data_IF_158867955250
#
_entry.id   IF_158867955250
#
_cell.length_a   1.000
_cell.length_b   1.000
_cell.length_c   1.000
_cell.angle_alpha   90.00
_cell.angle_beta   90.00
_cell.angle_gamma   90.00
#
_symmetry.space_group_name_H-M   'P 1'
#
loop_
_entity.id
_entity.type
_entity.pdbx_description
1 polymer ?
#
# COMPACT_ATOMS: atom_id res chain seq x y z
N UNK A 1 9.55 12.75 -5.58
CA UNK A 1 9.00 11.66 -6.36
C UNK A 1 8.83 10.84 -5.41
N UNK A 2 8.81 10.66 -4.01
CA UNK A 2 8.64 9.50 -2.74
C UNK A 2 6.97 10.56 -2.18
N UNK A 3 6.58 11.93 -2.02
CA UNK A 3 5.19 13.19 -2.12
C UNK A 3 4.48 12.42 -3.05
N UNK A 4 4.63 11.92 -4.18
CA UNK A 4 4.26 11.69 -5.35
C UNK A 4 3.68 9.84 -5.41
N UNK A 5 3.98 8.99 -4.45
CA UNK A 5 3.94 7.62 -4.09
C UNK A 5 2.58 7.69 -3.01
N UNK A 6 2.63 8.58 -1.90
CA UNK A 6 1.99 8.35 -0.99
C UNK A 6 1.08 9.46 -1.11
N UNK A 7 0.77 10.63 -2.16
CA UNK A 7 -0.43 11.15 -2.82
C UNK A 7 -1.50 9.89 -3.21
N UNK A 8 -0.17 9.36 -4.43
CA UNK A 8 -1.35 8.27 -4.98
C UNK A 8 -1.85 7.60 -4.35
N UNK A 9 -1.61 6.85 -3.77
CA UNK A 9 -1.61 5.96 -2.34
C UNK A 9 -3.01 6.24 -1.68
N UNK A 10 -2.95 7.59 -0.92
CA UNK A 10 -4.19 8.46 -0.61
C UNK A 10 -5.45 8.06 -1.69
N UNK A 11 -4.91 9.26 -3.12
CA UNK A 11 -5.95 9.07 -4.09
C UNK A 11 -6.78 7.59 -4.64
N UNK A 12 -5.97 6.31 -4.18
CA UNK A 12 -6.42 4.96 -4.49
C UNK A 12 -6.81 4.52 -3.13
N UNK A 13 -7.07 5.35 -1.81
CA UNK A 13 -7.67 5.06 -0.63
C UNK A 13 -7.14 3.74 0.42
N UNK A 14 -5.96 4.06 -0.48
CA UNK A 14 -4.81 3.20 0.63
C UNK A 14 -4.52 3.91 2.19
N UNK A 15 -4.18 3.34 2.90
CA UNK A 15 -4.12 3.90 3.98
C UNK A 15 -2.63 4.46 4.18
N UNK A 16 -2.22 5.63 4.54
CA UNK A 16 -1.14 6.11 4.92
C UNK A 16 -0.81 6.52 6.40
N UNK A 17 0.39 5.70 6.87
CA UNK A 17 0.60 6.33 8.09
C UNK A 17 1.93 6.40 8.62
N UNK A 18 2.39 7.02 9.58
CA UNK A 18 4.03 7.23 10.53
C UNK A 18 4.00 5.77 11.29
N UNK A 19 5.15 4.67 10.99
CA UNK A 19 5.60 3.97 12.38
C UNK A 19 5.98 4.81 13.37
N UNK A 20 6.53 3.70 14.57
CA UNK A 20 6.70 4.27 15.39
C UNK A 20 8.43 4.87 16.25
N UNK A 21 8.65 4.45 14.33
CA UNK A 21 10.33 5.81 14.20
C UNK A 21 9.95 6.66 13.44
N UNK A 22 8.94 7.03 12.77
CA UNK A 22 8.83 8.41 11.99
C UNK A 22 8.76 8.36 10.26
N UNK A 23 8.70 6.53 10.06
CA UNK A 23 8.90 5.93 8.65
C UNK A 23 7.96 6.19 8.09
N UNK A 24 7.24 6.45 6.71
CA UNK A 24 6.09 6.30 6.02
C UNK A 24 5.72 4.58 5.97
N UNK A 25 4.08 4.26 5.84
CA UNK A 25 4.16 3.10 5.82
C UNK A 25 2.68 3.00 4.59
N UNK A 26 2.64 2.33 3.85
CA UNK A 26 1.49 2.10 3.19
C UNK A 26 0.80 0.60 3.48
N UNK A 27 -1.03 0.97 3.72
CA UNK A 27 -1.42 -0.49 3.73
C UNK A 27 -2.71 -0.58 3.03
N UNK A 28 -3.09 -1.62 3.02
CA UNK A 28 -4.32 -2.47 2.37
C UNK A 28 -5.29 -1.74 3.40
N UNK A 29 -6.67 -1.11 2.92
CA UNK A 29 -7.88 -0.91 3.83
C UNK A 29 -7.97 -2.57 4.23
N UNK A 30 -8.46 -3.45 3.92
CA UNK A 30 -8.63 -5.16 3.23
C UNK A 30 -7.74 -5.37 5.09
N UNK A 31 -8.24 -5.90 6.02
CA UNK A 31 -8.06 -6.90 7.03
C UNK A 31 -7.42 -7.96 6.66
N UNK A 32 -7.44 -8.43 5.53
CA UNK A 32 -7.35 -9.65 5.29
C UNK A 32 -5.75 -9.88 4.32
N UNK A 33 -5.15 -8.46 4.02
CA UNK A 33 -3.84 -8.53 2.86
C UNK A 33 -2.89 -8.17 4.31
N UNK A 34 -2.14 -9.23 4.06
CA UNK A 34 -0.98 -8.90 5.25
C UNK A 34 0.45 -8.24 4.31
N UNK A 35 -0.15 -7.53 3.75
CA UNK A 35 1.09 -6.65 3.07
C UNK A 35 1.19 -4.92 3.17
N UNK A 36 2.30 -4.44 3.62
CA UNK A 36 2.85 -3.20 3.94
C UNK A 36 3.49 -2.71 2.97
N UNK A 37 3.84 -1.58 2.57
CA UNK A 37 4.91 -1.12 1.86
C UNK A 37 5.29 -0.07 3.12
N UNK A 38 7.07 0.46 3.50
CA UNK A 38 7.41 1.04 4.28
C UNK A 38 8.64 1.67 3.65
N UNK A 39 8.71 3.42 3.52
CA UNK A 39 9.50 4.04 3.10
C UNK A 39 11.10 3.66 3.96
N UNK A 40 11.65 3.21 3.21
CA UNK A 40 13.11 3.19 4.74
C UNK A 40 14.05 3.90 2.89
N UNK A 41 14.09 5.23 3.89
CA UNK A 41 15.40 6.02 3.00
C UNK A 41 14.59 6.47 1.81
N UNK A 42 15.21 6.32 0.48
CA UNK A 42 14.66 6.72 -0.91
C UNK A 42 13.70 5.19 -1.61
N UNK A 43 13.34 4.30 -1.26
CA UNK A 43 12.65 3.18 -1.29
C UNK A 43 11.87 2.62 -0.75
N UNK A 44 10.50 2.03 -1.03
CA UNK A 44 9.75 1.51 -0.40
C UNK A 44 10.28 -0.17 -0.51
N UNK A 45 10.19 -0.63 0.94
CA UNK A 45 10.89 -2.26 1.59
C UNK A 45 9.27 -2.84 1.64
N UNK A 46 8.52 -3.46 0.77
CA UNK A 46 7.57 -4.70 0.79
C UNK A 46 7.80 -5.69 1.71
N UNK A 47 7.38 -5.54 3.10
CA UNK A 47 6.95 -6.21 3.79
C UNK A 47 5.53 -7.36 3.94
N UNK A 48 5.88 -8.56 3.61
CA UNK A 48 4.55 -9.34 3.35
C UNK A 48 4.64 -10.19 4.93
N UNK A 49 3.52 -10.62 5.70
CA UNK A 49 3.15 -10.99 6.82
C UNK A 49 4.46 -10.78 8.12
N UNK A 50 4.51 -9.62 8.13
CA UNK A 50 6.05 -8.71 9.12
C UNK A 50 7.08 -9.39 8.43
N UNK A 51 7.30 -9.97 7.39
CA UNK A 51 8.80 -10.28 6.59
C UNK A 51 9.06 -9.90 5.19
N UNK A 52 10.51 -8.86 5.59
CA UNK A 52 10.71 -7.94 4.29
C UNK A 52 10.83 -8.65 3.26
N UNK A 53 10.57 -8.15 2.04
CA UNK A 53 10.57 -8.86 1.14
C UNK A 53 11.55 -8.57 0.04
N UNK A 54 11.16 -7.41 -0.76
CA UNK A 54 11.95 -6.55 -1.78
C UNK A 54 11.80 -5.14 -1.64
N UNK A 55 12.86 -4.32 -2.10
CA UNK A 55 12.86 -2.65 -1.90
C UNK A 55 12.70 -2.27 -3.84
N UNK A 56 11.46 -1.69 -3.60
CA UNK A 56 11.36 -0.89 -4.60
C UNK A 56 11.17 0.26 -5.16
N UNK A 57 11.76 1.09 -6.09
CA UNK A 57 11.76 2.25 -6.33
C UNK A 57 10.42 3.09 -6.64
N UNK A 58 9.77 4.27 -6.74
CA UNK A 58 9.03 5.04 -6.57
C UNK A 58 8.02 4.20 -7.52
N UNK A 59 8.66 4.22 -8.62
CA UNK A 59 7.84 4.22 -9.91
C UNK A 59 7.40 2.54 -9.84
N UNK A 60 8.11 1.61 -9.31
CA UNK A 60 7.69 0.21 -8.85
C UNK A 60 6.65 -0.30 -8.10
N UNK A 61 6.43 0.89 -6.95
CA UNK A 61 5.61 0.91 -5.63
C UNK A 61 4.43 1.10 -6.18
N UNK A 62 4.29 2.28 -7.13
CA UNK A 62 3.02 3.10 -8.01
C UNK A 62 2.57 1.65 -8.41
N UNK A 63 3.10 0.98 -9.14
CA UNK A 63 2.76 -0.37 -10.13
C UNK A 63 2.47 -0.72 -8.86
N UNK A 64 3.00 -1.39 -8.31
CA UNK A 64 2.58 -2.42 -6.79
C UNK A 64 1.13 -1.83 -6.28
N UNK A 65 1.04 -1.32 -6.41
CA UNK A 65 -0.04 -0.21 -5.37
C UNK A 65 -1.25 -0.17 -6.25
N UNK A 66 -1.07 0.03 -8.12
CA UNK A 66 -2.09 0.29 -8.92
C UNK A 66 -2.85 -1.21 -8.78
N UNK A 67 -1.96 -2.66 -9.15
CA UNK A 67 -2.63 -3.53 -9.17
C UNK A 67 -3.34 -4.58 -7.82
N UNK A 68 -3.20 -3.88 -6.90
CA UNK A 68 -4.19 -3.94 -5.85
C UNK A 68 -5.48 -2.99 -5.80
N UNK A 69 -5.51 -1.77 -6.33
CA UNK A 69 -6.62 -0.98 -6.69
C UNK A 69 -7.95 -1.73 -6.98
N UNK A 70 -7.49 -2.50 -8.34
CA UNK A 70 -8.58 -3.39 -8.70
C UNK A 70 -9.18 -4.38 -8.02
N UNK A 71 -8.29 -4.83 -6.81
CA UNK A 71 -9.23 -6.13 -6.19
C UNK A 71 -10.11 -5.21 -4.71
N UNK A 72 -10.36 -3.85 -4.74
CA UNK A 72 -10.67 -3.82 -3.96
C UNK A 72 -12.35 -3.53 -4.34
N UNK A 73 -11.99 -2.86 -5.23
CA UNK A 73 -13.55 -2.67 -6.19
C UNK A 73 -14.78 -3.71 -6.87
N UNK A 74 -13.97 -4.95 -6.70
CA UNK A 74 -14.77 -6.44 -6.51
C UNK A 74 -15.49 -6.52 -4.68
N UNK A 75 -15.25 -6.52 -3.67
CA UNK A 75 -15.66 -6.42 -2.73
C UNK A 75 -16.91 -5.39 -2.45
N UNK A 76 -17.08 -4.50 -2.89
CA UNK A 76 -18.47 -3.16 -2.97
C UNK A 76 -19.14 -3.78 -3.63
N UNK A 77 -19.20 -4.65 -4.20
CA UNK A 77 -20.35 -5.56 -5.77
C UNK A 77 -21.11 -6.37 -4.86
N UNK A 78 -20.02 -7.37 -3.86
CA UNK A 78 -20.70 -8.54 -3.73
C UNK A 78 -21.33 -8.61 -2.04
N UNK A 79 -21.88 -7.48 -1.25
CA UNK A 79 -22.77 -6.55 -0.61
C UNK A 79 -23.87 -6.62 -0.71
N UNK A 80 -24.45 -6.16 -2.16
CA UNK A 80 -25.98 -5.94 -2.52
C UNK A 80 -26.61 -6.71 -2.74
N UNK A 81 -26.78 -7.85 -2.27
CA UNK A 81 -28.20 -8.55 -2.46
C UNK A 81 -28.58 -9.15 -0.98
N UNK A 82 -29.44 -8.95 -0.17
CA UNK A 82 -30.19 -9.52 0.82
C UNK A 82 -30.73 -10.62 0.46
#
# INVERSE_FOLDING_TARGET
>A
MITSVLNQAKDWGFVCEHDQTGNWQIFSHQKTAQWELRLVGDRFLLIVGGVPQVNLHPPEAIAFLERRRSNQKELELTNIFP
#
